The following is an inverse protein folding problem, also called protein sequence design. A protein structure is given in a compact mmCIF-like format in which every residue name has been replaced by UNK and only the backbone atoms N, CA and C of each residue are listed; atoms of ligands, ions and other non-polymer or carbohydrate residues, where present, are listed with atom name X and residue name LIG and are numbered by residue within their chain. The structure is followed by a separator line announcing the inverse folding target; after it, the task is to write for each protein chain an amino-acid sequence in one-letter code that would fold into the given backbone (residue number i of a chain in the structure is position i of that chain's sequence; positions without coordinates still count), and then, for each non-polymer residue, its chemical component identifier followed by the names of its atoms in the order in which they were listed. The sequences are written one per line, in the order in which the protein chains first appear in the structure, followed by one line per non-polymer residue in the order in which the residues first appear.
data_IF_808352395429
#
_entry.id   IF_808352395429
#
_cell.length_a   1.000
_cell.length_b   1.000
_cell.length_c   1.000
_cell.angle_alpha   90.00
_cell.angle_beta   90.00
_cell.angle_gamma   90.00
#
_symmetry.space_group_name_H-M   'P 1'
#
loop_
_entity.id
_entity.type
_entity.pdbx_description
1 polymer ?
#
# COMPACT_ATOMS: atom_id res chain seq x y z
N UNK A 1 16.05 9.16 21.99
CA UNK A 1 16.86 10.41 23.18
C UNK A 1 16.61 9.86 24.56
N UNK A 2 17.26 9.66 25.52
CA UNK A 2 17.38 9.37 26.63
C UNK A 2 16.46 10.72 27.33
N UNK A 3 15.55 10.45 28.30
CA UNK A 3 15.24 11.10 29.38
C UNK A 3 16.12 12.46 29.94
N UNK A 4 17.18 11.75 29.90
CA UNK A 4 18.28 12.69 30.36
C UNK A 4 18.50 14.19 29.87
N UNK A 5 18.31 13.74 28.21
CA UNK A 5 18.40 15.29 27.29
C UNK A 5 17.69 16.38 27.42
N UNK A 6 16.34 16.22 27.75
CA UNK A 6 15.59 16.91 27.86
C UNK A 6 15.65 17.93 29.02
N UNK A 7 15.74 17.63 30.44
CA UNK A 7 15.94 18.20 31.32
C UNK A 7 17.38 18.93 31.25
N UNK A 8 18.25 18.45 30.55
CA UNK A 8 19.93 18.98 30.25
C UNK A 8 19.10 20.18 29.55
N UNK A 9 18.74 20.05 28.52
CA UNK A 9 18.26 20.82 27.96
C UNK A 9 17.44 22.17 28.44
N UNK A 10 16.55 21.58 28.52
CA UNK A 10 15.76 22.57 29.85
C UNK A 10 16.97 23.63 30.73
N UNK A 11 17.53 23.10 31.20
CA UNK A 11 19.17 23.32 32.25
C UNK A 11 20.11 24.17 31.52
N UNK A 12 20.44 23.98 30.23
CA UNK A 12 21.38 24.76 29.03
C UNK A 12 20.50 25.72 28.85
N UNK A 13 19.34 25.98 28.35
CA UNK A 13 18.66 27.19 28.53
C UNK A 13 18.63 27.97 29.04
N UNK A 14 18.51 27.57 30.62
CA UNK A 14 18.32 28.90 31.86
C UNK A 14 19.80 29.06 31.85
N UNK A 15 20.74 28.45 31.65
CA UNK A 15 22.26 29.06 31.96
C UNK A 15 22.56 29.70 30.93
N UNK A 16 22.18 29.78 30.00
CA UNK A 16 22.23 30.48 28.43
C UNK A 16 21.65 31.94 28.98
N UNK A 17 20.15 31.96 29.57
CA UNK A 17 19.31 33.29 29.90
C UNK A 17 20.09 34.20 31.38
N UNK A 18 20.73 33.20 31.93
CA UNK A 18 21.29 33.71 33.08
C UNK A 18 22.89 34.18 32.51
N UNK A 19 23.51 33.64 31.78
CA UNK A 19 24.98 34.36 31.04
C UNK A 19 24.56 35.41 30.56
N UNK A 20 23.17 35.47 29.39
CA UNK A 20 22.84 36.65 28.57
C UNK A 20 22.75 37.87 29.97
N UNK A 21 22.17 37.46 30.08
CA UNK A 21 21.81 38.72 31.52
C UNK A 21 22.85 39.34 31.90
N UNK A 22 23.88 38.65 32.55
CA UNK A 22 25.15 39.03 32.97
C UNK A 22 25.94 40.06 31.73
N UNK A 23 25.84 39.78 31.04
CA UNK A 23 26.05 40.00 29.59
C UNK A 23 25.50 41.65 29.57
N UNK A 24 24.37 41.62 29.74
CA UNK A 24 23.42 42.98 29.44
C UNK A 24 23.69 43.64 30.38
N UNK A 25 24.08 43.45 31.72
CA UNK A 25 23.80 44.04 32.45
C UNK A 25 24.17 45.71 32.73
N UNK A 26 25.66 45.85 31.53
CA UNK A 26 26.22 47.16 31.20
C UNK A 26 25.48 48.16 30.36
N UNK A 27 24.27 47.14 29.29
CA UNK A 27 23.41 48.01 28.82
C UNK A 27 22.08 47.97 29.05
N UNK A 28 21.85 47.58 29.98
CA UNK A 28 20.76 47.47 31.02
C UNK A 28 19.36 46.58 30.21
N UNK A 29 19.85 45.51 29.59
CA UNK A 29 19.21 44.80 28.49
C UNK A 29 18.82 43.33 29.15
N UNK A 30 17.97 42.88 29.21
CA UNK A 30 17.95 41.07 29.83
C UNK A 30 16.84 40.90 28.42
N UNK A 31 16.56 39.62 28.96
CA UNK A 31 15.34 38.59 27.82
C UNK A 31 14.07 38.40 28.32
N UNK A 32 13.28 39.14 27.92
CA UNK A 32 11.86 38.80 28.44
C UNK A 32 11.71 37.29 28.96
N UNK A 33 11.00 37.74 30.32
CA UNK A 33 11.18 36.34 30.60
C UNK A 33 9.61 35.16 30.30
N UNK A 34 8.55 36.43 29.58
CA UNK A 34 8.20 35.45 28.56
C UNK A 34 8.54 34.46 27.35
N UNK A 35 9.45 35.41 26.73
CA UNK A 35 10.36 34.60 25.71
C UNK A 35 10.74 33.65 26.07
N UNK A 36 11.89 33.43 27.21
CA UNK A 36 12.11 32.31 27.64
C UNK A 36 11.30 31.48 28.19
N UNK A 37 9.91 31.46 28.57
CA UNK A 37 8.92 30.47 28.87
C UNK A 37 8.00 29.50 27.38
N UNK A 38 8.17 30.67 26.73
CA UNK A 38 7.83 30.33 25.15
C UNK A 38 8.55 28.73 24.73
N UNK A 39 10.22 29.16 24.86
CA UNK A 39 11.15 28.58 24.62
C UNK A 39 11.55 27.33 25.46
N UNK A 40 11.10 27.45 26.64
CA UNK A 40 10.51 26.03 27.49
C UNK A 40 9.54 25.41 26.71
N UNK A 41 8.16 26.11 26.60
CA UNK A 41 7.37 25.33 26.21
C UNK A 41 7.77 24.84 24.80
N UNK A 42 8.28 25.21 23.48
CA UNK A 42 8.47 25.06 22.77
C UNK A 42 9.16 23.11 22.34
N UNK A 43 10.09 23.68 23.11
CA UNK A 43 11.63 22.62 23.40
C UNK A 43 10.72 21.20 24.18
N UNK A 44 9.86 21.47 25.25
CA UNK A 44 8.68 20.82 25.64
C UNK A 44 7.95 19.44 24.64
N UNK A 45 6.96 20.30 23.48
CA UNK A 45 6.46 19.85 22.57
C UNK A 45 7.21 19.49 21.26
N UNK A 46 8.66 19.84 21.25
CA UNK A 46 9.68 19.29 20.53
C UNK A 46 9.56 17.79 21.27
N UNK A 47 10.04 17.46 22.41
CA UNK A 47 10.83 17.07 23.37
C UNK A 47 9.49 15.26 23.05
N UNK A 48 7.89 16.00 23.13
CA UNK A 48 7.06 15.38 23.17
C UNK A 48 6.91 14.14 21.59
N UNK A 49 6.90 15.40 20.22
CA UNK A 49 7.11 14.72 19.30
C UNK A 49 8.30 13.81 19.03
N UNK A 50 9.51 14.23 19.27
CA UNK A 50 10.64 13.30 19.35
C UNK A 50 10.21 11.81 19.87
N UNK A 51 9.36 12.08 20.97
CA UNK A 51 9.22 10.46 21.81
C UNK A 51 8.24 9.89 21.18
N UNK A 52 7.14 10.37 20.75
CA UNK A 52 6.15 9.35 19.68
C UNK A 52 6.90 9.08 18.72
N UNK A 53 7.90 9.76 17.78
CA UNK A 53 8.21 9.21 16.79
C UNK A 53 9.22 8.05 17.05
N UNK A 54 10.58 7.83 18.73
CA UNK A 54 10.60 6.78 18.54
C UNK A 54 9.78 5.96 18.70
N UNK A 55 8.65 6.24 19.68
CA UNK A 55 8.08 4.89 20.25
C UNK A 55 7.01 4.47 18.66
N UNK A 56 6.97 5.20 17.87
CA UNK A 56 6.22 4.21 16.60
C UNK A 56 7.70 3.70 15.69
N UNK A 57 8.52 4.23 16.34
CA UNK A 57 9.80 3.36 15.24
C UNK A 57 9.63 2.08 16.32
N UNK A 58 9.85 2.02 17.50
CA UNK A 58 9.44 0.58 18.45
C UNK A 58 8.53 -0.06 18.01
N UNK A 59 7.47 0.46 17.69
CA UNK A 59 5.94 -0.19 17.52
C UNK A 59 6.42 -0.95 16.17
N UNK A 60 6.82 -0.20 15.31
CA UNK A 60 7.35 -0.87 13.53
C UNK A 60 8.65 -1.70 13.73
N UNK A 61 9.50 -0.92 14.46
CA UNK A 61 10.42 -2.63 14.61
C UNK A 61 9.95 -4.47 15.66
N UNK A 62 8.94 -4.23 16.76
CA UNK A 62 8.27 -4.74 16.87
C UNK A 62 7.43 -5.55 15.83
N UNK A 63 6.41 -5.07 15.40
CA UNK A 63 5.52 -5.81 14.08
C UNK A 63 6.79 -6.31 12.70
N UNK A 64 7.84 -5.86 12.15
CA UNK A 64 8.72 -6.48 11.65
C UNK A 64 9.20 -7.68 12.17
N UNK A 65 9.86 -7.38 13.80
CA UNK A 65 10.41 -8.89 14.07
C UNK A 65 9.35 -9.63 14.53
N UNK A 66 8.10 -9.81 14.67
CA UNK A 66 7.02 -10.95 14.23
C UNK A 66 6.79 -11.54 12.91
N UNK A 67 6.59 -10.38 12.50
CA UNK A 67 6.81 -10.98 10.89
C UNK A 67 7.87 -11.95 10.55
N UNK A 68 9.37 -11.57 10.70
CA UNK A 68 10.10 -11.95 10.42
C UNK A 68 10.16 -13.50 10.95
N UNK A 69 9.42 -13.39 12.20
CA UNK A 69 9.88 -14.62 12.87
C UNK A 69 8.65 -16.05 12.55
N UNK A 70 7.67 -15.14 12.02
CA UNK A 70 6.60 -15.82 11.26
C UNK A 70 6.75 -16.19 9.79
N UNK A 71 7.54 -15.48 8.99
CA UNK A 71 8.49 -15.67 7.92
C UNK A 71 9.13 -17.35 7.99
N UNK A 72 9.53 -16.72 9.10
CA UNK A 72 10.88 -18.25 9.18
C UNK A 72 9.84 -19.27 9.72
N UNK A 73 8.82 -19.68 10.17
CA UNK A 73 8.16 -20.67 10.58
C UNK A 73 7.45 -21.23 9.21
N UNK A 74 6.49 -20.14 8.53
CA UNK A 74 6.10 -20.47 7.37
C UNK A 74 6.56 -20.97 6.09
N UNK A 75 7.77 -20.37 6.19
CA UNK A 75 8.49 -21.09 4.53
C UNK A 75 8.64 -20.25 3.40
N UNK A 76 8.01 -19.09 3.85
CA UNK A 76 8.19 -17.52 2.80
C UNK A 76 7.20 -18.44 1.47
N UNK A 77 6.77 -17.69 1.04
CA UNK A 77 5.76 -16.77 -0.06
C UNK A 77 4.80 -17.47 -0.48
N UNK A 78 3.94 -18.22 0.82
CA UNK A 78 2.60 -18.55 0.38
C UNK A 78 1.81 -17.79 -0.51
N UNK A 79 2.00 -16.25 -0.58
CA UNK A 79 1.11 -15.63 -1.39
C UNK A 79 1.51 -15.48 -3.08
N UNK A 80 2.93 -15.69 -3.17
CA UNK A 80 3.18 -15.61 -4.43
C UNK A 80 2.80 -17.15 -4.86
N UNK A 81 3.31 -18.52 -4.22
CA UNK A 81 2.54 -19.89 -4.41
C UNK A 81 1.28 -19.69 -5.23
N UNK A 82 0.57 -18.98 -4.02
CA UNK A 82 -1.23 -18.72 -4.46
C UNK A 82 -1.02 -18.16 -5.72
N UNK A 83 -0.88 -17.32 -6.67
CA UNK A 83 -0.38 -16.50 -7.52
C UNK A 83 -0.42 -17.57 -8.49
N UNK A 84 1.09 -18.01 -8.41
CA UNK A 84 1.87 -19.01 -9.07
C UNK A 84 0.63 -20.30 -9.85
N UNK A 85 0.17 -20.57 -8.69
CA UNK A 85 -0.99 -21.85 -9.06
C UNK A 85 -2.24 -21.46 -9.67
N UNK A 86 -2.62 -20.58 -9.33
CA UNK A 86 -3.81 -20.06 -10.41
C UNK A 86 -3.32 -19.77 -11.64
N UNK A 87 -2.31 -19.04 -12.10
CA UNK A 87 -1.83 -18.53 -13.60
C UNK A 87 -1.57 -19.70 -13.91
N UNK A 88 -0.48 -20.90 -13.23
CA UNK A 88 -0.54 -22.16 -13.79
C UNK A 88 -1.61 -22.77 -14.45
N UNK A 89 -2.97 -22.70 -13.38
CA UNK A 89 -4.19 -23.53 -13.60
C UNK A 89 -5.35 -22.72 -14.36
N UNK A 90 -5.40 -21.57 -14.81
CA UNK A 90 -5.41 -20.78 -15.96
C UNK A 90 -5.32 -21.30 -17.32
N UNK A 91 -4.12 -21.20 -17.58
CA UNK A 91 -3.15 -21.67 -18.81
C UNK A 91 -3.35 -22.68 -19.30
N UNK A 92 -3.02 -23.67 -18.09
CA UNK A 92 -3.76 -25.45 -18.70
C UNK A 92 -4.91 -25.74 -18.78
N UNK A 93 -5.93 -24.64 -18.22
CA UNK A 93 -7.32 -24.71 -19.07
C UNK A 93 -7.29 -24.18 -20.87
N UNK A 94 -6.69 -23.51 -20.57
CA UNK A 94 -6.61 -22.50 -22.08
C UNK A 94 -5.53 -23.80 -22.94
N UNK A 95 -4.93 -24.67 -22.59
CA UNK A 95 -4.37 -25.58 -23.16
C UNK A 95 -4.94 -26.63 -23.48
N UNK A 96 -5.63 -27.17 -22.39
CA UNK A 96 -6.83 -28.45 -22.26
C UNK A 96 -7.86 -28.20 -24.06
N UNK A 97 -8.46 -26.43 -23.85
CA UNK A 97 -8.89 -26.06 -24.60
C UNK A 97 -8.79 -25.99 -25.97
N UNK A 98 -7.45 -25.86 -26.47
CA UNK A 98 -6.93 -25.93 -27.60
C UNK A 98 -6.21 -26.97 -28.12
N UNK A 99 -5.46 -28.27 -27.24
CA UNK A 99 -5.60 -29.37 -27.69
C UNK A 99 -6.99 -30.27 -28.32
N UNK A 100 -7.84 -29.48 -27.38
CA UNK A 100 -9.29 -30.74 -28.06
C UNK A 100 -9.73 -30.04 -29.28
N UNK A 101 -9.18 -28.64 -30.02
CA UNK A 101 -9.49 -28.43 -31.15
C UNK A 101 -8.37 -29.11 -32.22
N UNK A 102 -7.16 -29.86 -31.68
CA UNK A 102 -6.26 -30.10 -32.39
C UNK A 102 -6.67 -31.28 -32.69
N UNK A 103 -5.94 -31.64 -34.33
CA UNK A 103 -5.74 -33.44 -33.92
C UNK A 103 -4.60 -33.99 -34.84
N UNK A 104 -4.39 -35.45 -34.86
CA UNK A 104 -3.31 -35.70 -35.33
C UNK A 104 -1.84 -35.59 -34.45
N UNK A 105 -0.69 -35.61 -34.75
CA UNK A 105 0.89 -35.74 -34.25
C UNK A 105 1.09 -34.67 -33.69
N UNK A 106 0.32 -32.82 -33.65
CA UNK A 106 0.66 -32.14 -32.63
C UNK A 106 -0.55 -32.55 -31.15
N UNK A 107 -1.50 -33.17 -31.28
CA UNK A 107 -2.13 -33.52 -30.08
C UNK A 107 -1.23 -33.92 -29.16
N UNK A 108 -0.62 -35.72 -29.89
CA UNK A 108 0.39 -36.21 -28.92
C UNK A 108 1.49 -35.54 -28.30
N UNK A 109 1.86 -34.55 -28.82
CA UNK A 109 2.93 -33.32 -28.35
C UNK A 109 2.41 -32.08 -27.30
N UNK A 110 1.26 -32.04 -27.50
CA UNK A 110 0.32 -30.89 -26.61
C UNK A 110 -0.27 -31.98 -25.11
N UNK A 111 -0.78 -33.28 -25.00
CA UNK A 111 -0.92 -33.72 -24.77
C UNK A 111 0.33 -34.03 -23.51
N UNK A 112 1.21 -34.48 -23.98
CA UNK A 112 2.62 -34.34 -23.03
C UNK A 112 3.20 -32.97 -22.21
N UNK A 113 2.60 -31.96 -23.30
CA UNK A 113 2.94 -30.87 -22.30
C UNK A 113 1.64 -30.48 -21.47
N UNK A 114 0.61 -31.03 -21.44
CA UNK A 114 -0.16 -30.78 -20.25
C UNK A 114 0.08 -31.77 -19.21
N UNK A 115 0.31 -32.92 -19.72
CA UNK A 115 0.59 -33.97 -18.21
C UNK A 115 1.64 -33.13 -17.62
N UNK A 116 3.03 -32.76 -17.97
CA UNK A 116 3.99 -31.81 -17.35
C UNK A 116 3.60 -30.73 -16.69
N UNK A 117 2.79 -29.69 -17.34
CA UNK A 117 1.83 -29.19 -16.52
C UNK A 117 1.27 -29.08 -15.25
N UNK A 118 0.54 -30.36 -15.82
CA UNK A 118 -0.80 -30.82 -14.56
C UNK A 118 0.83 -31.08 -12.63
N UNK A 119 1.54 -32.22 -13.31
CA UNK A 119 2.83 -32.65 -12.45
C UNK A 119 3.22 -31.34 -11.78
N UNK A 120 3.28 -30.11 -12.26
CA UNK A 120 4.22 -29.10 -11.72
C UNK A 120 3.59 -28.31 -11.06
N UNK A 121 2.07 -28.00 -11.39
CA UNK A 121 0.57 -27.74 -10.64
C UNK A 121 0.44 -28.44 -9.59
N UNK A 122 0.86 -29.73 -9.47
CA UNK A 122 0.33 -30.55 -8.35
C UNK A 122 1.62 -30.74 -7.62
N UNK A 123 2.68 -30.45 -7.71
CA UNK A 123 4.02 -30.19 -6.98
C UNK A 123 3.77 -28.46 -6.23
N UNK A 124 3.41 -27.84 -7.01
CA UNK A 124 3.23 -26.48 -6.37
C UNK A 124 1.73 -26.50 -5.03
N UNK A 125 1.02 -27.55 -5.50
CA UNK A 125 -0.26 -27.67 -4.58
C UNK A 125 -0.06 -28.23 -3.55
N UNK A 126 0.66 -29.31 -3.68
CA UNK A 126 1.45 -29.71 -2.18
C UNK A 126 2.81 -29.28 -1.30
N UNK A 127 2.84 -28.10 -2.34
CA UNK A 127 3.93 -27.03 -1.18
C UNK A 127 3.65 -26.27 -0.10
N UNK A 128 1.94 -25.38 -1.45
CA UNK A 128 1.12 -24.56 -0.55
C UNK A 128 0.42 -25.36 0.33
N UNK A 129 -0.16 -26.55 0.36
CA UNK A 129 -0.97 -26.81 1.48
C UNK A 129 -0.11 -27.50 3.07
N UNK A 130 1.27 -28.06 2.33
CA UNK A 130 2.44 -27.65 3.65
C UNK A 130 2.68 -26.21 3.96
N UNK A 131 2.86 -25.16 3.20
CA UNK A 131 2.98 -24.08 4.20
C UNK A 131 1.91 -23.52 4.78
N UNK A 132 0.73 -23.69 4.19
CA UNK A 132 -0.71 -23.14 4.70
C UNK A 132 -1.00 -24.03 6.13
N UNK A 133 -0.51 -25.20 6.54
CA UNK A 133 -0.64 -26.15 7.26
C UNK A 133 0.25 -25.45 8.53
N UNK A 134 1.48 -25.15 7.89
CA UNK A 134 2.29 -24.36 9.04
C UNK A 134 1.74 -22.61 9.04
N UNK A 135 1.39 -22.28 8.67
CA UNK A 135 1.13 -21.06 8.05
C UNK A 135 -0.52 -20.31 9.14
N UNK A 136 -1.15 -21.19 9.21
CA UNK A 136 -2.44 -21.26 10.02
C UNK A 136 -1.94 -20.92 11.51
N UNK A 137 -1.06 -21.31 12.14
CA UNK A 137 -0.36 -20.49 13.63
C UNK A 137 0.21 -19.22 13.63
N UNK A 138 0.19 -18.48 12.11
CA UNK A 138 0.95 -17.58 11.85
C UNK A 138 0.36 -16.33 11.06
N UNK A 139 -0.74 -15.51 11.84
CA UNK A 139 -2.03 -15.00 11.58
C UNK A 139 -1.78 -13.79 10.93
N UNK A 140 -0.75 -13.10 11.57
CA UNK A 140 -0.32 -11.33 12.31
C UNK A 140 0.08 -10.45 9.85
N UNK A 141 -0.08 -9.67 9.43
CA UNK A 141 0.04 -8.96 8.76
C UNK A 141 -0.68 -7.79 8.58
N UNK A 142 -0.33 -7.13 7.18
CA UNK A 142 -0.74 -5.70 7.24
C UNK A 142 -2.74 -6.07 6.20
N UNK A 143 -3.15 -5.40 6.56
CA UNK A 143 -4.33 -5.02 5.68
C UNK A 143 -3.88 -3.80 4.88
N UNK A 144 -4.46 -4.13 3.48
CA UNK A 144 -4.46 -2.89 3.03
C UNK A 144 -5.62 -2.10 2.20
N UNK A 145 -5.79 -1.18 1.54
CA UNK A 145 -7.16 -0.53 0.94
C UNK A 145 -6.37 0.08 -0.16
N UNK A 146 -6.57 -0.07 -1.90
CA UNK A 146 -5.90 0.91 -2.16
C UNK A 146 -6.78 0.75 -3.64
N UNK A 147 -6.93 1.58 -4.60
CA UNK A 147 -7.55 2.17 -5.31
C UNK A 147 -6.69 2.22 -6.95
N UNK A 148 -7.47 2.57 -7.84
CA UNK A 148 -6.76 3.07 -9.14
C UNK A 148 -7.61 3.95 -9.87
N UNK A 149 -7.50 5.02 -9.73
CA UNK A 149 -9.21 5.99 -10.45
C UNK A 149 -8.75 5.70 -12.01
N UNK A 150 -7.62 5.71 -12.45
CA UNK A 150 -6.81 5.78 -13.85
C UNK A 150 -7.29 4.89 -14.49
N UNK A 151 -7.31 3.34 -13.74
CA UNK A 151 -7.68 2.18 -14.35
C UNK A 151 -9.39 1.72 -14.46
N UNK A 152 -9.42 1.65 -13.02
CA UNK A 152 -10.30 1.34 -12.63
C UNK A 152 -11.80 2.35 -12.44
N UNK A 153 -11.65 3.15 -12.20
CA UNK A 153 -13.06 4.62 -12.28
C UNK A 153 -12.68 5.02 -10.74
N UNK A 154 -13.67 5.98 -10.50
CA UNK A 154 -14.02 6.43 -9.19
C UNK A 154 -14.91 5.18 -8.52
N UNK A 155 -14.93 5.19 -7.26
CA UNK A 155 -15.55 4.34 -6.38
C UNK A 155 -15.20 2.92 -6.46
N UNK A 156 -14.00 2.43 -7.15
CA UNK A 156 -13.19 0.92 -7.02
C UNK A 156 -12.24 0.37 -6.16
N UNK A 157 -12.01 0.12 -4.93
CA UNK A 157 -11.26 0.24 -4.52
C UNK A 157 -10.81 -1.73 -3.97
N UNK A 158 -9.43 -1.74 -4.18
CA UNK A 158 -9.36 -3.04 -3.61
C UNK A 158 -8.72 -3.28 -1.97
N UNK A 159 -9.46 -4.71 -1.47
CA UNK A 159 -9.04 -5.08 -0.09
C UNK A 159 -7.59 -6.06 0.04
N UNK A 160 -7.33 -6.10 0.28
CA UNK A 160 -6.19 -7.53 0.73
C UNK A 160 -5.29 -7.39 1.91
N UNK A 161 -4.42 -8.52 2.03
CA UNK A 161 -3.56 -8.41 3.02
C UNK A 161 -1.69 -8.70 2.37
N UNK A 162 -1.36 -8.88 3.42
CA UNK A 162 0.39 -9.04 2.48
C UNK A 162 0.59 -9.54 3.80
N UNK A 163 1.82 -10.09 4.06
CA UNK A 163 2.50 -10.71 5.23
C UNK A 163 4.06 -10.36 4.76
N UNK A 164 4.08 -9.54 3.84
CA UNK A 164 5.92 -8.57 3.49
C UNK A 164 6.16 -7.76 4.73
N UNK A 165 7.67 -7.95 4.37
CA UNK A 165 8.21 -7.14 5.80
C UNK A 165 7.92 -5.76 6.27
N UNK A 166 8.12 -5.13 4.36
CA UNK A 166 7.52 -4.01 3.93
C UNK A 166 6.30 -3.71 2.83
N UNK A 167 5.05 -3.77 3.57
CA UNK A 167 3.94 -3.81 2.88
C UNK A 167 3.60 -3.06 1.51
N UNK A 168 4.60 -2.07 1.61
CA UNK A 168 4.74 -1.04 0.13
C UNK A 168 5.08 -1.44 -1.15
N UNK A 169 5.68 -2.87 -0.90
CA UNK A 169 6.81 -3.65 -1.80
C UNK A 169 5.31 -4.23 -2.65
N UNK A 170 4.16 -4.52 -1.69
CA UNK A 170 3.66 -5.58 -2.53
C UNK A 170 2.20 -4.19 -3.02
N UNK A 171 2.25 -3.47 -2.90
CA UNK A 171 1.60 -2.63 -3.31
C UNK A 171 2.11 -2.19 -4.83
N UNK A 172 3.65 -1.51 -4.86
CA UNK A 172 4.19 -1.28 -5.91
C UNK A 172 4.02 -2.53 -7.43
N UNK A 173 4.26 -3.52 -6.68
CA UNK A 173 4.23 -5.16 -8.02
C UNK A 173 2.58 -5.20 -8.31
N UNK A 174 1.85 -5.07 -7.33
CA UNK A 174 0.27 -4.88 -8.05
C UNK A 174 0.40 -3.67 -8.84
N UNK A 175 0.84 -2.76 -8.94
CA UNK A 175 0.86 -1.89 -9.88
C UNK A 175 1.49 -1.52 -11.16
N UNK A 176 2.73 -1.75 -10.97
CA UNK A 176 3.62 -2.46 -11.99
C UNK A 176 2.81 -3.36 -13.01
N UNK A 177 3.02 -4.39 -12.54
CA UNK A 177 2.70 -5.46 -13.05
C UNK A 177 1.38 -5.87 -14.35
N UNK A 178 0.57 -5.03 -13.29
CA UNK A 178 -1.37 -5.20 -13.77
C UNK A 178 -2.05 -4.01 -14.27
N UNK A 179 -1.32 -2.34 -14.18
CA UNK A 179 -2.12 -1.49 -14.31
C UNK A 179 -1.33 -0.72 -15.19
N UNK A 180 -2.26 0.42 -16.17
CA UNK A 180 -1.48 1.52 -16.58
C UNK A 180 -1.21 2.74 -15.50
N UNK A 181 -1.36 2.68 -13.94
CA UNK A 181 -1.43 3.97 -13.94
C UNK A 181 -1.03 3.46 -12.05
N UNK A 182 -0.13 3.94 -11.17
CA UNK A 182 0.38 3.45 -9.76
C UNK A 182 -0.99 3.13 -8.96
N UNK A 183 -1.15 2.18 -8.03
CA UNK A 183 -1.90 2.60 -6.89
C UNK A 183 -2.17 3.68 -5.74
N UNK A 184 -3.43 4.17 -5.39
CA UNK A 184 -3.04 5.29 -4.28
C UNK A 184 -3.73 4.11 -3.58
N UNK A 185 -2.90 4.47 -1.83
CA UNK A 185 -3.17 4.13 -0.47
C UNK A 185 -4.07 4.82 0.56
N UNK A 186 -4.75 4.16 0.45
CA UNK A 186 -6.09 4.40 1.65
C UNK A 186 -5.67 4.33 3.27
N UNK A 187 -5.28 3.31 3.53
CA UNK A 187 -4.90 2.49 4.34
C UNK A 187 -4.19 1.51 4.52
N UNK A 188 -3.11 1.27 5.04
CA UNK A 188 -2.21 0.28 5.52
C UNK A 188 -2.00 -0.48 7.09
N UNK A 189 -2.81 -0.78 7.65
CA UNK A 189 -2.87 -1.19 8.89
C UNK A 189 -1.98 -2.59 9.80
N UNK A 190 -1.33 -3.06 10.21
CA UNK A 190 -0.75 -3.82 11.01
C UNK A 190 -2.06 -4.82 11.95
N UNK A 191 -2.15 -6.03 11.52
CA UNK A 191 -3.27 -6.51 12.24
C UNK A 191 -2.53 -7.64 12.99
N UNK A 192 -3.24 -8.55 14.33
CA UNK A 192 -2.72 -10.02 14.50
C UNK A 192 -3.36 -10.62 13.61
N UNK A 193 -4.26 -10.98 13.27
CA UNK A 193 -4.95 -12.02 12.52
C UNK A 193 -5.64 -11.32 11.04
N UNK A 194 -4.49 -10.78 9.97
CA UNK A 194 -5.02 -10.40 8.57
C UNK A 194 -5.74 -11.01 7.90
N UNK A 195 -5.64 -12.54 7.96
CA UNK A 195 -6.95 -13.28 7.60
C UNK A 195 -8.06 -13.46 7.37
N UNK A 196 -8.45 -13.38 9.06
CA UNK A 196 -9.83 -13.13 9.67
C UNK A 196 -10.47 -12.08 9.02
N UNK A 197 -9.68 -10.77 9.09
CA UNK A 197 -10.36 -9.87 8.80
C UNK A 197 -10.50 -9.80 7.34
N UNK A 198 -9.92 -9.63 6.96
CA UNK A 198 -9.69 -10.09 5.06
C UNK A 198 -10.65 -10.52 4.52
N UNK A 199 -11.33 -11.41 4.71
CA UNK A 199 -12.89 -12.79 5.18
C UNK A 199 -13.66 -11.86 5.21
N UNK A 200 -13.46 -11.29 6.36
CA UNK A 200 -14.44 -10.53 6.84
C UNK A 200 -15.39 -9.61 5.92
N UNK A 201 -14.39 -9.01 5.95
CA UNK A 201 -14.14 -7.43 4.70
C UNK A 201 -14.90 -7.83 3.56
N UNK A 202 -14.27 -8.87 2.94
CA UNK A 202 -14.77 -9.36 2.02
C UNK A 202 -16.10 -9.76 1.35
N UNK A 203 -16.12 -11.06 2.71
CA UNK A 203 -17.81 -11.69 3.21
C UNK A 203 -18.72 -9.94 2.89
N UNK A 204 -18.62 -8.83 4.03
CA UNK A 204 -19.44 -7.88 3.75
C UNK A 204 -19.65 -7.54 2.72
N UNK A 205 -18.70 -7.12 1.61
CA UNK A 205 -18.30 -6.55 0.58
C UNK A 205 -19.03 -7.44 -0.99
N UNK A 206 -19.29 -8.50 -0.62
CA UNK A 206 -19.40 -9.45 -1.97
C UNK A 206 -20.40 -9.58 -2.79
N UNK A 207 -21.19 -8.43 -2.31
CA UNK A 207 -22.32 -8.37 -3.49
C UNK A 207 -22.00 -7.07 -4.11
N UNK A 208 -21.08 -6.25 -3.88
CA UNK A 208 -20.14 -5.56 -4.70
C UNK A 208 -19.67 -5.87 -4.97
N UNK A 209 -18.72 -6.83 -5.19
CA UNK A 209 -17.42 -7.12 -5.92
C UNK A 209 -17.37 -6.71 -7.65
N UNK A 210 -16.54 -6.82 -8.36
CA UNK A 210 -16.38 -6.16 -9.61
C UNK A 210 -16.27 -7.12 -10.66
N UNK A 211 -15.66 -8.45 -10.07
CA UNK A 211 -15.81 -9.41 -10.27
C UNK A 211 -16.54 -10.56 -9.82
N UNK A 212 -17.84 -11.47 -10.28
CA UNK A 212 -18.28 -12.35 -9.80
C UNK A 212 -18.03 -13.53 -10.10
N UNK A 213 -17.03 -14.43 -11.14
CA UNK A 213 -16.88 -14.80 -11.64
C UNK A 213 -15.62 -15.42 -10.94
N UNK A 214 -13.98 -14.45 -10.69
CA UNK A 214 -13.60 -14.72 -10.26
C UNK A 214 -13.14 -13.52 -8.54
N UNK A 215 -13.22 -15.00 -7.93
CA UNK A 215 -13.74 -14.53 -5.99
C UNK A 215 -11.92 -13.80 -5.94
N UNK A 216 -10.82 -14.17 -6.53
CA UNK A 216 -9.78 -14.15 -6.10
C UNK A 216 -8.95 -12.06 -6.90
N UNK A 217 -10.09 -11.87 -7.37
CA UNK A 217 -10.04 -10.67 -8.02
C UNK A 217 -10.73 -9.72 -6.97
N UNK A 218 -10.17 -9.35 -6.45
CA UNK A 218 -10.74 -8.54 -5.04
C UNK A 218 -11.04 -7.07 -4.76
N UNK A 219 -11.53 -6.63 -5.99
CA UNK A 219 -11.79 -5.26 -6.83
C UNK A 219 -13.25 -5.31 -5.90
N UNK A 220 -13.74 -4.28 -5.18
CA UNK A 220 -15.08 -3.89 -4.63
C UNK A 220 -15.74 -2.57 -4.93
N UNK A 221 -16.69 -2.38 -5.68
CA UNK A 221 -17.56 -0.88 -5.81
C UNK A 221 -17.65 -0.20 -4.77
N UNK A 222 -17.22 0.41 -3.87
CA UNK A 222 -17.41 0.79 -2.55
C UNK A 222 -16.59 1.61 -1.90
N UNK A 223 -16.66 2.89 -1.89
CA UNK A 223 -16.03 3.98 -1.07
C UNK A 223 -14.81 3.82 0.24
N UNK A 224 -13.78 4.29 -0.11
CA UNK A 224 -12.98 4.43 1.48
C UNK A 224 -13.37 4.23 2.69
N UNK A 225 -14.31 4.98 3.22
CA UNK A 225 -14.88 5.44 3.72
C UNK A 225 -15.94 4.27 4.35
N UNK A 226 -17.02 3.97 3.48
CA UNK A 226 -17.69 2.22 4.09
C UNK A 226 -16.67 1.36 4.14
N UNK A 227 -15.40 1.32 3.80
CA UNK A 227 -14.43 0.43 4.30
C UNK A 227 -13.81 0.70 5.79
N UNK A 228 -13.55 2.20 5.82
CA UNK A 228 -13.23 2.60 7.19
C UNK A 228 -14.05 2.20 8.20
N UNK A 229 -15.49 2.68 8.13
CA UNK A 229 -16.53 2.13 9.16
C UNK A 229 -16.78 0.69 9.41
N UNK A 230 -16.54 0.09 8.28
CA UNK A 230 -16.14 -1.86 8.51
C UNK A 230 -14.95 -2.12 9.61
N UNK A 231 -14.54 -1.43 8.84
CA UNK A 231 -13.08 -1.99 10.22
C UNK A 231 -13.22 -1.50 11.17
N UNK A 232 -14.15 0.17 11.37
CA UNK A 232 -13.79 0.10 13.28
C UNK A 232 -14.67 -0.60 13.65
N UNK A 233 -16.10 -1.13 13.17
CA UNK A 233 -16.74 -1.92 13.75
C UNK A 233 -16.14 -3.22 13.73
N UNK A 234 -15.38 -3.76 13.25
CA UNK A 234 -14.15 -4.97 13.73
C UNK A 234 -13.06 -4.32 14.99
N UNK A 235 -13.50 -3.57 15.45
CA UNK A 235 -12.42 -2.76 16.76
C UNK A 235 -11.21 -2.56 16.03
N UNK A 236 -11.06 -2.13 15.03
CA UNK A 236 -9.17 -1.90 14.25
C UNK A 236 -9.36 -0.09 13.74
N UNK A 237 -8.54 0.00 14.73
CA UNK A 237 -7.71 1.78 14.61
C UNK A 237 -7.01 1.66 13.60
N UNK A 238 -7.25 2.78 12.17
CA UNK A 238 -6.16 2.60 11.47
C UNK A 238 -6.08 3.95 10.84
N UNK A 239 -5.48 4.49 10.55
CA UNK A 239 -5.23 5.64 9.79
C UNK A 239 -5.88 5.73 8.13
N UNK A 240 -6.27 6.96 7.86
CA UNK A 240 -6.83 6.66 6.37
C UNK A 240 -6.72 7.97 5.71
N UNK A 241 -6.57 7.91 4.35
CA UNK A 241 -6.19 9.04 3.50
C UNK A 241 -7.54 8.84 2.33
N UNK A 242 -8.13 9.47 2.64
CA UNK A 242 -9.66 10.06 1.58
C UNK A 242 -9.30 10.63 0.11
N UNK A 243 -8.71 11.28 0.52
CA UNK A 243 -8.08 12.34 -0.60
C UNK A 243 -6.75 12.05 -1.54
N UNK A 244 -7.13 11.30 -2.75
CA UNK A 244 -6.26 10.98 -3.32
C UNK A 244 -5.77 11.74 -4.41
N UNK A 245 -4.45 11.68 -4.57
CA UNK A 245 -3.53 12.92 -5.80
C UNK A 245 -4.12 12.31 -6.99
N UNK A 246 -4.04 10.40 -6.85
CA UNK A 246 -3.82 9.95 -8.74
C UNK A 246 -3.07 10.91 -9.56
N UNK A 247 -1.70 10.81 -9.13
CA UNK A 247 -1.11 11.93 -9.88
C UNK A 247 -0.45 11.84 -11.00
N UNK A 248 -0.44 10.58 -11.79
CA UNK A 248 0.07 10.10 -13.02
C UNK A 248 -1.31 10.47 -13.73
N UNK A 249 -1.86 9.73 -13.23
CA UNK A 249 -3.41 9.78 -14.45
C UNK A 249 -3.63 11.73 -14.24
N UNK A 250 -3.73 12.43 -13.06
CA UNK A 250 -4.30 13.79 -13.52
C UNK A 250 -2.99 14.32 -14.37
N UNK A 251 -2.04 14.34 -13.99
CA UNK A 251 -0.41 14.65 -14.67
C UNK A 251 -1.26 14.19 -16.64
N UNK A 252 -1.31 12.83 -16.72
CA UNK A 252 -2.08 12.23 -18.37
C UNK A 252 -2.98 12.93 -19.05
N UNK A 253 -3.98 13.56 -17.99
CA UNK A 253 -5.25 14.42 -18.49
C UNK A 253 -4.65 15.88 -18.85
N UNK A 254 -3.87 16.43 -17.89
CA UNK A 254 -3.43 17.79 -18.38
C UNK A 254 -2.92 17.52 -19.71
N UNK A 255 -1.86 16.87 -19.92
CA UNK A 255 -0.75 16.50 -21.17
C UNK A 255 -2.02 16.20 -22.34
N UNK A 256 -2.93 15.37 -22.41
CA UNK A 256 -3.70 15.19 -23.16
C UNK A 256 -4.66 16.90 -23.29
N UNK A 257 -5.57 17.23 -22.45
CA UNK A 257 -6.16 18.58 -22.61
C UNK A 257 -4.81 19.52 -23.35
N UNK A 258 -3.93 20.03 -22.97
CA UNK A 258 -3.03 20.91 -23.76
C UNK A 258 -2.93 20.52 -24.90
N UNK A 259 -2.79 19.38 -25.37
CA UNK A 259 -2.45 18.72 -26.57
C UNK A 259 -3.74 19.08 -27.42
N UNK A 260 -4.43 18.56 -26.92
CA UNK A 260 -6.20 19.44 -27.63
C UNK A 260 -6.84 20.10 -27.87
N UNK A 261 -5.82 21.19 -26.97
CA UNK A 261 -6.08 22.57 -26.94
C UNK A 261 -4.81 23.59 -28.33
N UNK A 262 -3.65 22.69 -28.37
CA UNK A 262 -2.37 23.13 -29.14
C UNK A 262 -3.28 23.04 -30.49
N UNK A 263 -3.69 21.40 -31.18
CA UNK A 263 -4.37 21.29 -31.94
C UNK A 263 -5.88 21.45 -32.70
N UNK A 264 -6.67 22.04 -31.57
CA UNK A 264 -7.34 23.02 -31.91
C UNK A 264 -7.10 24.73 -32.40
N UNK A 265 -5.71 25.20 -31.93
CA UNK A 265 -5.21 25.99 -32.29
C UNK A 265 -4.64 26.36 -33.47
N UNK A 266 -4.42 25.11 -34.01
CA UNK A 266 -2.99 25.29 -34.92
C UNK A 266 -4.10 25.21 -36.05
N UNK A 267 -5.33 24.00 -35.94
CA UNK A 267 -6.29 23.61 -37.11
C UNK A 267 -7.34 24.88 -37.05
N UNK A 268 -7.47 25.99 -36.23
CA UNK A 268 -8.19 27.53 -36.23
C UNK A 268 -7.25 28.33 -36.79
N UNK A 269 -5.93 28.00 -37.04
CA UNK A 269 -4.59 29.00 -37.72
C UNK A 269 -4.89 28.35 -38.66
N UNK A 270 -4.87 27.16 -39.35
CA UNK A 270 -5.01 26.86 -40.53
C UNK A 270 -5.52 27.17 -41.62
N UNK A 271 -7.24 27.33 -41.10
CA UNK A 271 -8.48 27.89 -41.43
C UNK A 271 -8.17 29.13 -41.88
N UNK A 272 -7.72 30.29 -41.34
CA UNK A 272 -7.59 31.47 -41.39
C UNK A 272 -6.06 31.63 -42.56
N UNK A 273 -5.95 30.99 -43.24
CA UNK A 273 -4.57 31.31 -44.39
C UNK A 273 -5.19 31.12 -45.03
N UNK A 274 -5.66 32.22 -46.06
CA UNK A 274 -6.10 32.68 -47.85
C UNK A 274 -5.56 31.51 -48.29
N UNK A 275 -6.13 30.95 -48.90
CA UNK A 275 -5.21 29.88 -50.21
C UNK A 275 -4.63 31.03 -50.88
N UNK A 276 -3.32 31.06 -51.29
CA UNK A 276 -2.27 32.10 -52.20
C UNK A 276 -2.70 31.27 -53.72
N UNK A 277 -3.01 32.93 -53.96
CA UNK A 277 -3.85 33.04 -55.25
C UNK A 277 -2.15 32.35 -56.46
#
# INVERSE_FOLDING_TARGET
MRHSTHETAKKKLIRLEEQLGKLGETANVTISSTYLNLKLHELTVWHGELKHKEDLKQEKKKQQALLREQAKRSGGDIEDLEDDIYYRKSDLIKAKELAQKLHGAKAVDMQDKINRMQGEIEKLESKFERATSQAQLTRAGYIYVISNIGSFGEGVVKIGMTRRLEPMDRVNELGDASVPFKFDVHTLTFVEDAPTIEKTLHRKFNDRRVNTDNHRKEFFKVTPKEVADAMEKLGIECDWYFDIEAKEYRESLLIRESIKHQASKSKALSNQLPASI
#
